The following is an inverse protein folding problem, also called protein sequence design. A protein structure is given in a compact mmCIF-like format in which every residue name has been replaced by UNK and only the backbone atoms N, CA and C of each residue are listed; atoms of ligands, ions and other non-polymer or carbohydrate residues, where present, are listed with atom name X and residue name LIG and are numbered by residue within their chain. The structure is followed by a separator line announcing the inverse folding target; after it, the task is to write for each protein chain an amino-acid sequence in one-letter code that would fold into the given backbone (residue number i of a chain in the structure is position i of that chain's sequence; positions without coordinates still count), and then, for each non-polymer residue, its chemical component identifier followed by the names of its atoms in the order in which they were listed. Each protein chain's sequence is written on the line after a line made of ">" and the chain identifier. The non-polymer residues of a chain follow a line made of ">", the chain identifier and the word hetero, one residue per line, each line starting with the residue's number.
data_IF_291220277185
#
_entry.id   IF_291220277185
#
_cell.length_a   1.000
_cell.length_b   1.000
_cell.length_c   1.000
_cell.angle_alpha   90.00
_cell.angle_beta   90.00
_cell.angle_gamma   90.00
#
_symmetry.space_group_name_H-M   'P 1'
#
loop_
_entity.id
_entity.type
_entity.pdbx_description
1 polymer ?
#
# COMPACT_ATOMS: atom_id res chain seq x y z
N UNK A 1 -22.18 7.48 0.01
CA UNK A 1 -22.76 8.26 0.47
C UNK A 1 -22.72 9.66 0.86
N UNK A 2 -21.27 10.20 0.43
CA UNK A 2 -20.85 11.25 0.21
C UNK A 2 -21.16 12.82 -0.47
N UNK A 3 -22.20 12.37 -1.22
CA UNK A 3 -22.62 13.64 -1.78
C UNK A 3 -24.43 14.01 -1.80
N UNK A 4 -25.15 13.17 -1.11
CA UNK A 4 -26.52 13.36 -0.74
C UNK A 4 -26.58 15.37 -0.02
N UNK A 5 -27.31 16.04 -0.27
CA UNK A 5 -26.97 17.15 0.36
C UNK A 5 -28.25 17.40 1.61
N UNK A 6 -27.67 17.75 2.58
CA UNK A 6 -28.33 18.18 3.56
C UNK A 6 -29.79 17.74 3.56
N UNK A 7 -30.46 19.02 2.85
CA UNK A 7 -31.94 19.07 2.60
C UNK A 7 -32.75 18.15 2.03
N UNK A 8 -32.18 16.16 1.52
CA UNK A 8 -32.38 15.18 1.14
C UNK A 8 -32.51 14.37 2.46
N UNK A 9 -31.26 14.43 3.05
CA UNK A 9 -31.47 13.75 4.23
C UNK A 9 -32.23 14.23 5.54
N UNK A 10 -32.23 15.06 5.53
CA UNK A 10 -33.73 15.95 6.41
C UNK A 10 -34.89 15.76 5.98
N UNK A 11 -35.17 15.06 5.26
CA UNK A 11 -36.54 14.69 4.17
C UNK A 11 -37.11 13.16 4.73
N UNK A 12 -35.66 12.33 5.66
CA UNK A 12 -36.59 11.35 6.40
C UNK A 12 -36.55 11.63 7.67
N UNK A 13 -38.18 11.05 7.59
CA UNK A 13 -38.88 11.60 9.13
C UNK A 13 -38.27 10.97 10.34
N UNK A 14 -36.83 10.09 10.44
CA UNK A 14 -36.20 9.40 11.62
C UNK A 14 -34.99 10.41 11.70
N UNK A 15 -34.38 10.90 10.88
CA UNK A 15 -33.28 12.23 10.96
C UNK A 15 -33.42 13.62 11.05
N UNK A 16 -32.99 13.36 12.61
CA UNK A 16 -32.99 14.69 13.14
C UNK A 16 -31.92 15.48 12.62
N UNK A 17 -31.51 17.07 12.47
CA UNK A 17 -30.34 17.66 12.35
C UNK A 17 -29.44 17.11 13.18
N UNK A 18 -29.27 17.32 14.20
CA UNK A 18 -28.08 16.57 14.82
C UNK A 18 -27.61 14.94 14.60
N UNK A 19 -28.07 14.22 14.17
CA UNK A 19 -28.28 12.74 13.54
C UNK A 19 -27.44 12.60 12.63
N UNK A 20 -28.09 13.85 11.28
CA UNK A 20 -27.31 14.06 10.37
C UNK A 20 -26.23 14.42 10.29
N UNK A 21 -25.53 15.77 10.99
CA UNK A 21 -24.42 16.09 11.28
C UNK A 21 -23.47 14.75 11.87
N UNK A 22 -24.04 14.40 12.91
CA UNK A 22 -23.05 13.11 13.97
C UNK A 22 -22.84 12.43 13.04
N UNK A 23 -23.76 11.77 11.73
CA UNK A 23 -23.61 10.63 10.70
C UNK A 23 -22.43 11.08 9.88
N UNK A 24 -22.46 12.41 9.09
CA UNK A 24 -21.42 13.03 8.54
C UNK A 24 -20.08 13.31 9.13
N UNK A 25 -20.13 13.76 10.13
CA UNK A 25 -18.58 14.15 10.93
C UNK A 25 -18.41 12.36 10.87
N UNK A 26 -18.78 11.51 11.63
CA UNK A 26 -18.33 10.00 11.49
C UNK A 26 -17.86 9.65 10.25
N UNK A 27 -18.55 9.95 9.21
CA UNK A 27 -18.12 9.81 7.57
C UNK A 27 -16.76 10.18 7.51
N UNK A 28 -16.77 11.41 7.70
CA UNK A 28 -15.44 12.43 7.55
C UNK A 28 -13.84 12.18 8.22
N UNK A 29 -14.98 11.66 9.60
CA UNK A 29 -13.37 10.68 10.13
C UNK A 29 -13.10 9.44 9.84
N UNK A 30 -13.64 8.80 9.48
CA UNK A 30 -13.41 7.53 8.89
C UNK A 30 -12.76 7.50 7.22
N UNK A 31 -13.30 8.73 6.40
CA UNK A 31 -12.60 9.05 5.15
C UNK A 31 -11.01 9.61 5.53
N UNK A 32 -10.87 10.33 6.68
CA UNK A 32 -9.56 10.79 7.03
C UNK A 32 -8.61 10.14 7.51
N UNK A 33 -9.53 8.71 8.49
CA UNK A 33 -8.69 8.02 8.89
C UNK A 33 -8.19 6.91 7.67
N UNK A 34 -8.89 6.30 6.55
CA UNK A 34 -8.70 5.46 5.61
C UNK A 34 -7.43 6.70 4.90
N UNK A 35 -7.93 7.77 4.78
CA UNK A 35 -6.92 8.53 4.00
C UNK A 35 -5.15 8.57 4.11
N UNK A 36 -4.87 8.42 5.91
CA UNK A 36 -3.69 8.52 6.81
C UNK A 36 -3.20 7.01 6.48
N UNK A 37 -4.34 6.04 6.83
CA UNK A 37 -3.78 4.78 6.17
C UNK A 37 -2.87 4.36 5.04
N UNK A 38 -3.61 5.13 4.11
CA UNK A 38 -3.27 4.70 2.83
C UNK A 38 -2.11 5.68 2.76
N UNK A 39 -1.52 6.76 3.30
CA UNK A 39 -0.47 7.59 3.22
C UNK A 39 0.83 6.63 4.22
N UNK A 40 0.07 6.07 5.29
CA UNK A 40 1.30 5.36 6.00
C UNK A 40 1.64 3.75 5.10
N UNK A 41 0.16 3.30 4.21
CA UNK A 41 1.15 2.35 3.75
C UNK A 41 1.68 2.46 2.31
N UNK A 42 1.87 3.88 1.75
CA UNK A 42 2.40 4.70 0.82
C UNK A 42 4.35 5.19 1.26
N UNK A 43 3.72 5.89 2.53
CA UNK A 43 5.32 6.26 2.97
C UNK A 43 6.16 5.02 3.55
N UNK A 44 5.87 4.39 3.72
CA UNK A 44 6.76 3.30 4.25
C UNK A 44 7.72 2.00 3.00
N UNK A 45 7.26 2.18 1.73
CA UNK A 45 7.79 1.63 0.70
C UNK A 45 8.95 2.79 0.11
N UNK A 46 10.37 2.16 0.22
CA UNK A 46 11.29 3.35 -0.13
C UNK A 46 10.93 3.73 -1.37
N UNK A 47 11.30 4.66 -2.54
CA UNK A 47 11.50 4.77 -3.91
C UNK A 47 12.37 3.87 -4.48
N UNK A 48 13.25 3.39 -3.88
CA UNK A 48 14.53 2.35 -4.44
C UNK A 48 13.56 1.53 -4.96
N UNK A 49 12.46 0.88 -3.82
CA UNK A 49 12.38 -0.77 -4.13
C UNK A 49 11.03 -0.37 -5.40
N UNK A 50 10.45 1.06 -5.00
CA UNK A 50 9.46 1.34 -6.30
C UNK A 50 10.06 1.62 -7.71
N UNK A 51 11.34 2.05 -7.58
CA UNK A 51 12.44 2.51 -8.98
C UNK A 51 12.54 1.54 -9.57
N UNK A 52 12.61 0.00 -9.38
CA UNK A 52 12.90 -1.20 -9.84
C UNK A 52 12.34 -1.53 -10.78
N UNK A 53 12.65 -1.26 -12.16
CA UNK A 53 11.97 -1.37 -13.60
C UNK A 53 11.23 -2.89 -13.68
N UNK A 54 11.33 -4.17 -13.17
CA UNK A 54 11.45 -5.32 -12.76
C UNK A 54 10.15 -5.86 -11.84
N UNK A 55 9.62 -4.61 -10.84
CA UNK A 55 8.82 -4.86 -9.84
C UNK A 55 7.13 -4.12 -10.61
N UNK A 56 6.43 -4.72 -10.23
CA UNK A 56 4.51 -4.28 -10.70
C UNK A 56 4.02 -3.57 -9.52
N UNK A 57 3.05 -2.90 -9.51
CA UNK A 57 2.75 -2.08 -8.68
C UNK A 57 1.90 -3.60 -7.61
N UNK A 58 1.50 -4.61 -8.50
CA UNK A 58 0.64 -5.65 -7.64
C UNK A 58 2.00 -6.40 -7.18
N UNK A 59 2.70 -6.58 -7.22
CA UNK A 59 4.28 -7.28 -6.32
C UNK A 59 4.95 -6.45 -5.48
N UNK A 60 4.57 -4.90 -5.84
CA UNK A 60 5.04 -4.29 -4.55
C UNK A 60 3.82 -4.28 -3.35
N UNK A 61 2.49 -4.52 -3.55
CA UNK A 61 1.80 -4.86 -2.56
C UNK A 61 1.94 -5.65 -2.04
N UNK A 62 2.27 -7.68 -2.70
CA UNK A 62 2.65 -8.54 -1.97
C UNK A 62 3.55 -8.72 -1.16
N UNK A 63 4.63 -7.45 -1.30
CA UNK A 63 5.86 -7.68 -0.63
C UNK A 63 5.59 -6.60 0.36
N UNK A 64 5.11 -5.92 0.53
CA UNK A 64 4.60 -4.84 1.70
C UNK A 64 3.65 -5.86 2.36
N UNK A 65 2.73 -6.69 2.06
CA UNK A 65 2.00 -7.48 2.80
C UNK A 65 2.61 -8.78 3.74
N UNK A 66 4.32 -8.91 3.14
CA UNK A 66 5.25 -9.92 3.83
C UNK A 66 6.16 -8.52 4.45
N UNK A 67 6.01 -7.43 4.75
CA UNK A 67 6.50 -6.36 5.47
C UNK A 67 7.70 -6.01 5.01
N UNK A 68 8.27 -6.70 3.69
CA UNK A 68 9.72 -5.97 2.50
C UNK A 68 9.07 -4.70 1.95
N UNK A 69 9.67 -3.63 2.82
CA UNK A 69 9.43 -2.03 2.68
C UNK A 69 10.74 -1.33 1.73
N UNK A 70 11.79 -2.03 1.81
CA UNK A 70 12.98 -1.35 1.15
C UNK A 70 13.84 -2.06 0.24
N UNK A 71 14.47 -1.76 -0.38
CA UNK A 71 15.17 -2.54 -1.97
C UNK A 71 15.77 -3.56 -0.79
N UNK A 72 16.41 -3.27 0.22
CA UNK A 72 17.07 -4.05 1.08
C UNK A 72 16.45 -5.10 1.73
N UNK A 73 15.31 -5.16 2.09
CA UNK A 73 14.55 -6.34 2.76
C UNK A 73 14.47 -7.22 1.66
N UNK A 74 14.14 -6.40 0.69
CA UNK A 74 13.84 -7.01 -1.23
C UNK A 74 15.64 -8.01 -1.06
N UNK A 75 16.62 -7.42 -1.27
CA UNK A 75 17.58 -8.32 -1.15
C UNK A 75 18.28 -9.39 -0.45
N UNK A 76 17.78 -9.04 1.03
CA UNK A 76 17.58 -9.97 1.67
C UNK A 76 17.28 -11.55 1.69
N UNK A 77 15.63 -11.21 1.03
CA UNK A 77 14.83 -12.15 1.16
C UNK A 77 15.17 -13.37 0.30
N UNK A 78 14.67 -14.63 0.56
CA UNK A 78 14.79 -15.79 0.06
C UNK A 78 13.95 -16.05 -1.80
N UNK A 79 15.08 -17.03 -2.20
CA UNK A 79 14.06 -17.11 -3.71
C UNK A 79 12.75 -17.79 -3.33
N UNK A 80 12.85 -18.75 -2.74
CA UNK A 80 11.85 -19.80 -2.02
C UNK A 80 10.81 -18.89 -1.71
N UNK A 81 11.33 -18.11 -0.40
CA UNK A 81 9.76 -16.65 0.08
C UNK A 81 9.55 -16.11 -0.98
N UNK A 82 10.01 -15.46 -1.84
CA UNK A 82 9.68 -14.60 -3.01
C UNK A 82 9.03 -15.20 -4.07
N UNK A 83 9.01 -16.39 -4.06
CA UNK A 83 8.29 -17.28 -4.88
C UNK A 83 7.02 -17.82 -4.30
N UNK A 84 7.22 -18.22 -2.93
CA UNK A 84 5.88 -18.41 -2.22
C UNK A 84 5.05 -17.02 -2.65
N UNK A 85 5.65 -15.76 -2.06
CA UNK A 85 4.91 -14.59 -1.77
C UNK A 85 4.05 -14.55 -3.18
N UNK A 86 4.98 -14.05 -4.92
CA UNK A 86 4.87 -13.67 -5.57
C UNK A 86 3.70 -14.25 -6.71
N UNK A 87 4.41 -15.83 -6.62
CA UNK A 87 3.73 -16.55 -7.57
C UNK A 87 4.14 -16.79 -8.89
N UNK A 88 5.91 -15.75 -8.68
CA UNK A 88 6.56 -16.03 -9.76
C UNK A 88 7.50 -17.30 -9.80
N UNK A 89 8.47 -17.89 -11.01
CA UNK A 89 9.24 -18.56 -10.61
C UNK A 89 10.42 -18.16 -10.10
N UNK A 90 11.25 -19.53 -9.54
CA UNK A 90 12.41 -19.41 -8.94
C UNK A 90 13.52 -18.63 -9.92
N UNK A 91 13.57 -18.51 -11.16
CA UNK A 91 14.30 -17.64 -12.04
C UNK A 91 14.07 -16.61 -11.99
N UNK A 92 13.00 -15.83 -12.17
CA UNK A 92 12.08 -14.85 -11.79
C UNK A 92 12.36 -14.05 -10.90
N UNK A 93 12.12 -14.48 -9.29
CA UNK A 93 12.32 -14.52 -7.96
C UNK A 93 13.97 -14.39 -7.41
N UNK A 94 14.59 -14.83 -8.48
CA UNK A 94 16.11 -14.96 -7.94
C UNK A 94 17.02 -13.54 -9.11
N UNK A 95 16.70 -13.48 -10.74
CA UNK A 95 16.75 -12.16 -10.88
C UNK A 95 16.45 -10.75 -10.30
N UNK A 96 15.24 -10.96 -9.48
CA UNK A 96 14.49 -10.17 -8.74
C UNK A 96 15.12 -9.36 -7.54
N UNK A 97 15.76 -10.52 -7.05
CA UNK A 97 16.86 -10.32 -5.46
C UNK A 97 17.96 -10.21 -6.19
N UNK A 98 18.83 -10.72 -7.03
CA UNK A 98 20.08 -10.08 -7.70
C UNK A 98 19.76 -8.79 -8.09
N UNK A 99 19.09 -8.39 -8.57
CA UNK A 99 18.94 -6.98 -8.75
C UNK A 99 19.00 -5.91 -8.23
N UNK A 100 17.65 -6.53 -6.66
CA UNK A 100 17.99 -5.47 -5.53
C UNK A 100 19.86 -5.47 -5.13
N UNK A 101 20.11 -6.87 -5.25
CA UNK A 101 21.36 -6.80 -4.14
C UNK A 101 22.54 -5.82 -5.28
N UNK A 102 22.41 -5.95 -6.67
CA UNK A 102 23.37 -4.94 -7.30
C UNK A 102 23.92 -3.39 -6.73
N UNK A 103 22.57 -2.73 -6.00
CA UNK A 103 22.94 -1.66 -5.14
C UNK A 103 24.28 -1.64 -4.15
N UNK A 104 24.25 -3.11 -3.75
CA UNK A 104 25.37 -3.70 -2.41
C UNK A 104 27.06 -3.41 -3.29
N UNK A 105 26.33 -3.90 -4.53
CA UNK A 105 27.74 -4.12 -5.41
C UNK A 105 28.15 -3.02 -5.96
N UNK A 106 27.06 -1.94 -6.55
CA UNK A 106 27.57 -0.26 -7.01
C UNK A 106 28.50 0.39 -5.66
N UNK A 107 28.98 0.16 -4.85
CA UNK A 107 29.47 0.54 -3.80
C UNK A 107 31.32 0.63 -3.82
N UNK A 108 31.39 -0.95 -4.58
CA UNK A 108 32.83 -1.19 -4.61
C UNK A 108 33.63 -0.49 -6.06
N UNK A 109 33.97 0.55 -5.93
CA UNK A 109 34.98 0.98 -6.79
C UNK A 109 35.59 2.82 -6.24
#
# INVERSE_FOLDING_TARGET
>A
MAYVPLQEMLEIESFDEDTVNELRARAKDALLTMEIAREESVDGVSQDLRSLETLTPELIEKLVAAGVNTRDDLADLAIDELTELTGQTADEAKALIMKAREHWFTGQE
#
